data_IF_659057626774
#
_entry.id   IF_659057626774
#
_cell.length_a   1.000
_cell.length_b   1.000
_cell.length_c   1.000
_cell.angle_alpha   90.00
_cell.angle_beta   90.00
_cell.angle_gamma   90.00
#
_symmetry.space_group_name_H-M   'P 1'
#
loop_
_entity.id
_entity.type
_entity.pdbx_description
1 polymer ?
#
# COMPACT_ATOMS: atom_id res chain seq x y z
N UNK A 1 8.06 9.99 2.61
CA UNK A 1 7.61 8.36 2.29
C UNK A 1 6.71 8.13 1.50
N UNK A 2 5.74 8.72 1.74
CA UNK A 2 4.20 8.77 0.82
C UNK A 2 3.50 9.47 0.26
N UNK A 3 3.29 10.38 -0.59
CA UNK A 3 2.47 11.24 -0.64
C UNK A 3 1.03 11.49 -0.58
N UNK A 4 0.18 10.11 -0.58
CA UNK A 4 -0.99 10.65 0.21
C UNK A 4 -1.30 8.88 0.24
N UNK A 5 -2.55 8.24 0.70
CA UNK A 5 -2.94 7.31 0.72
C UNK A 5 -4.90 7.54 0.50
N UNK A 6 -5.39 6.55 -0.43
CA UNK A 6 -6.89 5.81 -0.39
C UNK A 6 -7.51 4.93 0.96
N UNK A 7 -8.16 4.86 1.50
CA UNK A 7 -8.78 3.95 2.60
C UNK A 7 -9.86 3.48 1.78
N UNK A 8 -10.07 2.20 1.62
CA UNK A 8 -11.51 1.66 0.83
C UNK A 8 -11.94 0.34 2.27
N UNK A 9 -12.88 0.59 3.19
CA UNK A 9 -13.47 -0.10 4.13
C UNK A 9 -14.29 -0.64 3.29
N UNK A 10 -14.98 -1.97 4.16
CA UNK A 10 -16.20 -3.27 3.74
C UNK A 10 -15.07 -4.04 3.04
N UNK A 11 -14.12 -4.57 2.62
CA UNK A 11 -13.32 -5.49 2.23
C UNK A 11 -13.31 -6.45 2.94
N UNK A 12 -13.54 -7.44 2.34
CA UNK A 12 -13.46 -9.45 3.19
C UNK A 12 -12.40 -9.71 1.95
N UNK A 13 -11.00 -10.10 3.28
CA UNK A 13 -9.90 -10.66 2.45
C UNK A 13 -9.95 -12.52 2.46
N UNK A 14 -9.62 -13.25 1.48
CA UNK A 14 -10.31 -14.82 1.78
C UNK A 14 -8.92 -15.07 1.48
N UNK A 15 -8.60 -15.96 2.13
CA UNK A 15 -7.15 -17.07 1.77
C UNK A 15 -7.06 -18.22 2.45
N UNK A 16 -6.07 -19.26 2.26
CA UNK A 16 -6.10 -20.68 2.73
C UNK A 16 -4.90 -20.56 3.79
N UNK A 17 -5.25 -20.80 5.10
CA UNK A 17 -4.15 -21.24 5.94
C UNK A 17 -4.37 -22.10 6.79
N UNK A 18 -3.41 -22.79 7.26
CA UNK A 18 -2.87 -24.41 7.29
C UNK A 18 -3.99 -24.78 7.16
N UNK A 19 -4.64 -25.24 5.91
CA UNK A 19 -5.60 -26.05 5.05
C UNK A 19 -7.15 -25.61 5.27
N UNK A 20 -7.58 -24.17 5.69
CA UNK A 20 -8.66 -23.95 5.94
C UNK A 20 -8.74 -22.60 5.40
N UNK A 21 -10.01 -22.18 4.97
CA UNK A 21 -10.69 -21.33 4.08
C UNK A 21 -10.69 -20.10 5.09
N UNK A 22 -10.00 -19.14 5.21
CA UNK A 22 -9.64 -18.02 6.23
C UNK A 22 -10.92 -16.71 5.88
N UNK A 23 -11.37 -16.20 6.34
CA UNK A 23 -12.36 -15.09 6.06
C UNK A 23 -12.14 -13.91 7.15
N UNK A 24 -11.55 -12.75 6.75
CA UNK A 24 -11.00 -11.41 8.16
C UNK A 24 -11.53 -9.89 7.02
N UNK A 25 -12.61 -9.21 7.61
CA UNK A 25 -12.43 -7.77 7.48
C UNK A 25 -11.58 -7.08 7.44
N UNK A 26 -10.97 -6.93 6.16
CA UNK A 26 -10.05 -5.53 6.15
C UNK A 26 -10.29 -4.12 5.01
N UNK A 27 -9.31 -3.00 5.21
CA UNK A 27 -9.58 -1.86 4.46
C UNK A 27 -8.32 -2.02 3.64
N UNK A 28 -8.98 -2.02 2.41
CA UNK A 28 -7.67 -2.05 0.96
C UNK A 28 -7.18 -0.60 1.29
N UNK A 29 -5.75 -0.34 1.08
CA UNK A 29 -5.35 0.88 1.36
C UNK A 29 -4.25 0.65 -0.55
N UNK A 30 -4.64 2.08 -0.94
CA UNK A 30 -3.91 2.70 -2.02
C UNK A 30 -3.02 3.69 -1.62
N UNK A 31 -1.78 3.53 -1.34
CA UNK A 31 -0.45 4.39 -0.96
C UNK A 31 -0.41 4.86 -2.99
N UNK A 32 0.10 6.09 -3.02
CA UNK A 32 0.81 6.94 -3.96
C UNK A 32 2.48 7.05 -3.63
N UNK A 33 3.57 6.46 -4.08
CA UNK A 33 4.86 7.34 -4.16
C UNK A 33 5.66 7.00 -4.88
N UNK A 34 6.59 7.73 -5.14
CA UNK A 34 7.57 7.16 -6.32
C UNK A 34 8.84 6.41 -6.19
N UNK A 35 9.32 5.67 -6.79
CA UNK A 35 10.65 4.76 -6.86
C UNK A 35 11.35 4.87 -5.95
N UNK A 36 11.44 5.94 -5.78
CA UNK A 36 12.92 6.21 -4.56
C UNK A 36 12.75 6.13 -3.30
N UNK A 37 11.73 6.00 -2.91
CA UNK A 37 10.95 6.00 -1.31
C UNK A 37 10.30 4.50 -1.30
N UNK A 38 9.83 3.90 -2.40
CA UNK A 38 9.15 2.96 -2.35
C UNK A 38 9.61 1.44 -0.98
N UNK A 39 10.83 1.58 -1.18
CA UNK A 39 11.24 0.35 -0.51
C UNK A 39 11.44 0.74 1.00
N UNK A 40 11.91 2.29 1.02
CA UNK A 40 11.39 2.77 3.10
C UNK A 40 10.01 2.27 3.11
N UNK A 41 9.00 2.98 1.84
CA UNK A 41 7.62 2.87 3.00
C UNK A 41 7.31 1.25 2.97
N UNK A 42 7.35 0.18 2.03
CA UNK A 42 7.10 -0.56 2.57
C UNK A 42 7.55 -1.18 3.86
N UNK A 43 9.01 -0.74 4.05
CA UNK A 43 9.67 -1.20 5.24
C UNK A 43 9.19 -0.77 6.38
N UNK A 44 8.73 0.41 6.45
CA UNK A 44 8.05 1.10 7.50
C UNK A 44 6.64 0.68 7.85
N UNK A 45 5.81 -0.02 6.44
CA UNK A 45 4.55 -0.48 6.75
C UNK A 45 4.33 -1.73 7.41
N UNK A 46 5.49 -2.47 7.12
CA UNK A 46 5.89 -4.00 7.72
C UNK A 46 6.25 -3.66 9.07
N UNK A 47 7.09 -2.67 9.61
CA UNK A 47 7.65 -2.60 11.06
C UNK A 47 6.28 -1.77 12.06
N UNK A 48 5.26 -1.70 11.16
CA UNK A 48 3.93 -0.70 12.15
C UNK A 48 2.81 -1.94 11.95
N UNK A 49 2.62 -3.03 11.27
CA UNK A 49 1.55 -3.72 10.63
C UNK A 49 1.41 -4.54 11.88
N UNK A 50 0.04 -5.05 12.32
CA UNK A 50 0.13 -5.74 13.70
C UNK A 50 0.37 -7.29 12.97
N UNK A 51 0.07 -7.78 11.37
CA UNK A 51 0.13 -8.76 11.03
C UNK A 51 1.75 -9.33 10.81
N UNK A 52 2.41 -10.51 10.68
CA UNK A 52 3.62 -11.08 10.79
C UNK A 52 3.58 -10.83 9.27
N UNK A 53 3.23 -11.38 8.14
CA UNK A 53 3.06 -11.04 7.05
C UNK A 53 2.00 -10.34 6.12
N UNK A 54 2.20 -8.77 6.32
CA UNK A 54 1.42 -8.07 5.28
C UNK A 54 1.38 -8.10 4.34
N UNK A 55 -0.07 -8.23 3.60
CA UNK A 55 0.06 -7.78 2.34
C UNK A 55 0.39 -6.70 1.62
N UNK A 56 1.66 -6.42 0.78
CA UNK A 56 2.22 -5.07 0.40
C UNK A 56 2.71 -5.33 -0.62
N UNK A 57 2.23 -4.90 -1.99
CA UNK A 57 2.45 -4.91 -3.17
C UNK A 57 2.58 -3.20 -3.79
N UNK A 58 3.37 -3.44 -4.81
CA UNK A 58 3.72 -2.04 -5.54
C UNK A 58 3.32 -2.87 -6.90
N UNK A 59 2.60 -1.67 -7.33
CA UNK A 59 1.91 -1.35 -8.99
C UNK A 59 3.05 -0.86 -9.74
N UNK A 60 3.41 -0.43 -10.63
CA UNK A 60 3.72 0.25 -11.83
C UNK A 60 2.57 1.00 -12.27
N UNK A 61 3.03 2.41 -11.71
CA UNK A 61 2.20 3.56 -13.04
C UNK A 61 3.39 4.43 -14.08
N UNK A 62 2.91 3.83 -15.03
CA UNK A 62 3.54 4.21 -16.97
C UNK A 62 3.02 5.81 -16.67
N UNK A 63 2.74 6.47 -16.63
CA UNK A 63 1.64 7.23 -16.94
C UNK A 63 0.93 8.23 -16.16
N UNK A 64 0.98 9.19 -15.88
CA UNK A 64 -0.30 10.08 -14.91
C UNK A 64 -0.15 11.75 -15.51
N UNK A 65 -0.91 12.28 -14.85
CA UNK A 65 -1.43 13.68 -14.80
C UNK A 65 0.26 14.42 -14.38
N UNK A 66 0.87 15.43 -15.43
CA UNK A 66 2.07 16.18 -15.38
C UNK A 66 2.10 17.14 -13.21
N UNK A 67 1.09 17.39 -13.59
CA UNK A 67 1.15 18.38 -11.84
C UNK A 67 0.59 17.48 -11.20
N UNK A 68 0.13 16.65 -10.98
CA UNK A 68 0.04 15.49 -10.05
C UNK A 68 1.06 14.77 -9.58
N UNK A 69 2.23 14.53 -10.39
CA UNK A 69 3.27 13.73 -10.77
C UNK A 69 4.00 14.92 -10.09
N UNK A 70 4.40 15.93 -10.17
CA UNK A 70 5.22 17.32 -9.59
C UNK A 70 4.64 17.25 -8.28
N UNK A 71 3.61 17.40 -7.82
CA UNK A 71 3.22 17.58 -6.31
C UNK A 71 3.20 16.12 -5.68
N UNK A 72 3.06 15.14 -6.13
CA UNK A 72 3.76 13.95 -5.64
C UNK A 72 5.04 14.10 -5.25
N UNK A 73 5.65 14.26 -5.78
CA UNK A 73 7.27 13.78 -5.98
C UNK A 73 7.62 14.90 -4.87
N UNK A 74 7.22 16.31 -5.27
CA UNK A 74 7.13 17.45 -3.99
C UNK A 74 6.88 17.52 -2.71
N UNK A 75 6.04 16.31 -2.40
CA UNK A 75 5.62 15.93 -1.23
C UNK A 75 5.84 15.20 -0.56
N UNK A 76 7.11 14.53 -0.80
CA UNK A 76 8.08 13.21 -0.53
C UNK A 76 9.29 14.12 0.41
N UNK A 77 9.38 13.55 1.05
CA UNK A 77 10.82 13.51 1.77
C UNK A 77 10.94 12.06 2.62
#
# INVERSE_FOLDING_TARGET
MAACATLLPGATSLYYWEGKLEQEYEVQMLLKTDLAHQQALLDCLKSHHPYQTPELLVLPVTHGDNDYLSWLTASLR
#
